data_IF_731302804761
#
_entry.id   IF_731302804761
#
_cell.length_a   1.000
_cell.length_b   1.000
_cell.length_c   1.000
_cell.angle_alpha   90.00
_cell.angle_beta   90.00
_cell.angle_gamma   90.00
#
_symmetry.space_group_name_H-M   'P 1'
#
loop_
_entity.id
_entity.type
_entity.pdbx_description
1 polymer ?
#
# COMPACT_ATOMS: atom_id res chain seq x y z
N UNK A 1 -4.03 -14.68 -0.87
CA UNK A 1 -3.93 -14.32 -1.64
C UNK A 1 -2.61 -14.87 -2.01
N UNK A 2 -3.09 -14.38 -3.98
CA UNK A 2 -2.17 -15.67 -4.47
C UNK A 2 -0.71 -15.20 -4.92
N UNK A 3 -0.46 -14.08 -3.86
CA UNK A 3 1.34 -13.66 -3.86
C UNK A 3 1.87 -14.08 -2.47
N UNK A 4 0.76 -14.55 -1.70
CA UNK A 4 1.08 -15.09 0.01
C UNK A 4 1.43 -16.38 -0.10
N UNK A 5 0.67 -16.91 -1.09
CA UNK A 5 1.31 -18.81 -1.78
C UNK A 5 2.46 -18.43 -1.92
N UNK A 6 2.88 -17.59 -2.74
CA UNK A 6 4.44 -17.04 -3.54
C UNK A 6 5.93 -17.29 -2.36
N UNK A 7 5.38 -17.03 -1.31
CA UNK A 7 5.82 -17.09 -0.13
C UNK A 7 6.15 -18.08 1.03
N UNK A 8 4.87 -18.60 0.91
CA UNK A 8 4.67 -19.99 1.59
C UNK A 8 5.18 -21.23 1.00
N UNK A 9 4.57 -21.48 -0.47
CA UNK A 9 5.06 -22.43 -1.11
C UNK A 9 6.17 -22.62 -1.98
N UNK A 10 7.08 -21.28 -1.87
CA UNK A 10 8.11 -21.26 -3.14
C UNK A 10 8.35 -22.08 -4.59
N UNK A 11 6.94 -22.04 -4.96
CA UNK A 11 6.95 -21.77 -6.05
C UNK A 11 5.96 -20.52 -6.49
N UNK A 12 7.15 -20.34 -7.95
CA UNK A 12 6.87 -18.67 -8.41
C UNK A 12 5.50 -19.24 -9.63
N UNK A 13 4.51 -18.95 -9.38
CA UNK A 13 3.41 -18.94 -10.59
C UNK A 13 4.24 -18.26 -11.69
N UNK A 14 3.47 -18.26 -12.27
CA UNK A 14 4.00 -17.15 -14.15
C UNK A 14 2.94 -16.28 -14.03
N UNK A 15 1.82 -16.80 -14.01
CA UNK A 15 0.38 -15.91 -13.64
C UNK A 15 0.01 -14.51 -13.17
N UNK A 16 1.02 -15.02 -11.91
CA UNK A 16 0.98 -13.80 -11.03
C UNK A 16 2.08 -12.77 -11.28
N UNK A 17 3.37 -13.30 -11.47
CA UNK A 17 4.70 -12.35 -11.81
C UNK A 17 4.54 -11.80 -13.06
N UNK A 18 3.54 -12.09 -14.07
CA UNK A 18 3.41 -11.47 -15.17
C UNK A 18 2.56 -10.05 -15.09
N UNK A 19 1.82 -9.81 -13.55
CA UNK A 19 1.06 -8.50 -13.32
C UNK A 19 2.05 -7.58 -12.68
N UNK A 20 3.49 -8.15 -11.84
CA UNK A 20 4.24 -6.87 -11.37
C UNK A 20 5.58 -7.03 -11.86
N UNK A 21 5.83 -6.55 -13.06
CA UNK A 21 6.74 -6.14 -13.67
C UNK A 21 8.66 -6.11 -13.00
N UNK A 22 8.25 -5.52 -11.42
CA UNK A 22 9.36 -5.05 -10.50
C UNK A 22 9.54 -6.42 -9.78
N UNK A 23 9.11 -7.91 -10.64
CA UNK A 23 9.32 -9.11 -9.76
C UNK A 23 10.18 -9.67 -11.22
N UNK A 24 11.69 -10.10 -10.97
CA UNK A 24 12.13 -11.23 -11.35
C UNK A 24 12.18 -11.95 -10.97
N UNK A 25 11.59 -13.31 -11.80
CA UNK A 25 11.50 -14.32 -11.54
C UNK A 25 12.65 -15.67 -10.98
N UNK A 26 13.41 -15.35 -12.35
CA UNK A 26 14.99 -16.23 -11.58
C UNK A 26 15.38 -16.23 -10.72
N UNK A 27 15.96 -14.37 -10.23
CA UNK A 27 16.57 -13.87 -9.11
C UNK A 27 15.29 -14.43 -7.56
N UNK A 28 14.23 -14.15 -7.65
CA UNK A 28 12.98 -14.77 -6.90
C UNK A 28 13.21 -16.07 -6.49
N UNK A 29 13.80 -17.34 -7.74
CA UNK A 29 13.38 -18.36 -6.77
C UNK A 29 14.53 -18.56 -6.39
N UNK A 30 15.81 -18.44 -6.73
CA UNK A 30 17.18 -18.70 -5.90
C UNK A 30 17.15 -17.55 -4.52
N UNK A 31 16.34 -16.42 -4.05
CA UNK A 31 16.62 -15.85 -3.48
C UNK A 31 15.43 -16.40 -2.29
N UNK A 32 14.11 -17.11 -2.47
CA UNK A 32 13.27 -17.54 -1.73
C UNK A 32 13.79 -18.66 -1.43
N UNK A 33 14.30 -19.93 -2.01
CA UNK A 33 15.15 -20.80 -1.56
C UNK A 33 16.14 -20.79 0.09
N UNK A 34 16.81 -19.91 -0.48
CA UNK A 34 17.89 -19.33 0.15
C UNK A 34 16.93 -18.88 1.75
N UNK A 35 16.15 -17.95 1.20
CA UNK A 35 15.58 -17.26 2.04
C UNK A 35 15.19 -18.24 3.51
N UNK A 36 14.22 -19.00 2.78
CA UNK A 36 13.58 -20.45 3.68
C UNK A 36 14.55 -21.29 4.15
N UNK A 37 15.55 -21.40 3.47
CA UNK A 37 16.57 -22.40 4.38
C UNK A 37 16.95 -21.73 5.64
N UNK A 38 16.85 -20.19 5.43
CA UNK A 38 17.70 -19.60 6.42
C UNK A 38 16.65 -19.36 7.67
N UNK A 39 15.41 -18.80 7.39
CA UNK A 39 14.58 -18.18 8.06
C UNK A 39 13.30 -19.00 8.45
N UNK A 40 12.52 -20.34 7.70
CA UNK A 40 11.64 -21.22 7.52
C UNK A 40 10.54 -20.17 7.94
N UNK A 41 10.20 -19.24 7.28
CA UNK A 41 8.86 -18.34 7.20
C UNK A 41 7.83 -19.05 6.74
N UNK A 42 6.51 -19.23 8.03
CA UNK A 42 5.55 -20.32 7.68
C UNK A 42 4.41 -18.77 7.39
N UNK A 43 4.60 -17.83 8.05
CA UNK A 43 3.60 -16.96 7.86
C UNK A 43 4.03 -15.16 7.57
N UNK A 44 3.51 -14.55 6.54
CA UNK A 44 3.94 -13.45 6.20
C UNK A 44 4.56 -12.38 7.95
N UNK A 45 3.73 -12.75 8.56
CA UNK A 45 3.75 -12.09 10.03
C UNK A 45 5.65 -12.74 10.78
N UNK A 46 5.97 -13.73 10.46
CA UNK A 46 7.30 -14.38 10.37
C UNK A 46 8.36 -13.53 10.02
N UNK A 47 7.99 -13.84 8.39
CA UNK A 47 8.75 -13.21 6.98
C UNK A 47 8.96 -11.47 7.51
N UNK A 48 8.16 -10.59 7.86
CA UNK A 48 8.24 -9.18 8.47
C UNK A 48 8.73 -9.44 9.87
N UNK A 49 8.86 -10.36 10.46
CA UNK A 49 9.88 -9.86 11.85
C UNK A 49 11.31 -10.42 11.86
N UNK A 50 11.47 -11.44 10.66
CA UNK A 50 12.69 -11.77 10.01
C UNK A 50 12.95 -10.96 9.55
N UNK A 51 12.45 -10.21 8.45
CA UNK A 51 12.78 -8.94 8.12
C UNK A 51 13.26 -7.53 8.87
N UNK A 52 12.61 -7.35 10.09
CA UNK A 52 12.77 -6.46 10.83
C UNK A 52 14.12 -6.85 11.95
N UNK A 53 14.44 -8.01 12.13
CA UNK A 53 15.68 -8.63 12.83
C UNK A 53 17.10 -8.35 11.95
N UNK A 54 16.58 -8.41 10.57
CA UNK A 54 17.62 -8.20 9.85
C UNK A 54 18.89 -6.93 9.83
N UNK A 55 20.34 -6.98 9.59
CA UNK A 55 20.66 -5.87 9.36
C UNK A 55 20.52 -5.21 7.69
N UNK A 56 20.94 -3.84 7.16
CA UNK A 56 20.36 -3.78 6.45
C UNK A 56 21.92 -4.29 5.57
N UNK A 57 22.64 -4.82 5.85
CA UNK A 57 23.38 -5.77 4.86
C UNK A 57 22.67 -6.62 4.33
N UNK A 58 22.32 -7.58 5.22
CA UNK A 58 21.26 -9.06 5.30
C UNK A 58 20.36 -8.69 4.03
N UNK A 59 19.68 -7.71 3.95
CA UNK A 59 18.32 -7.27 3.21
C UNK A 59 19.22 -7.08 2.01
N UNK A 60 20.43 -6.58 2.03
CA UNK A 60 20.87 -6.29 0.49
C UNK A 60 21.21 -6.91 -0.58
N UNK A 61 21.48 -8.44 0.21
CA UNK A 61 21.33 -9.52 -0.79
C UNK A 61 19.61 -9.97 -0.91
N UNK A 62 18.72 -10.06 -0.85
CA UNK A 62 17.37 -10.29 -0.86
C UNK A 62 16.45 -9.37 -1.76
N UNK A 63 17.30 -8.65 -2.67
CA UNK A 63 16.52 -7.33 -3.04
C UNK A 63 14.63 -7.48 -3.96
N UNK A 64 14.91 -9.31 -4.33
CA UNK A 64 13.76 -9.67 -4.95
C UNK A 64 12.84 -9.97 -3.36
N UNK A 65 12.95 -10.27 -2.37
CA UNK A 65 12.00 -10.69 -1.35
C UNK A 65 11.84 -9.94 -1.08
N UNK A 66 12.69 -8.53 -0.78
CA UNK A 66 12.21 -7.43 -0.24
C UNK A 66 10.81 -6.83 -0.67
N UNK A 67 10.81 -6.68 -2.52
CA UNK A 67 10.02 -6.51 -3.15
C UNK A 67 8.67 -6.66 -2.98
N UNK A 68 9.22 -8.09 -3.00
CA UNK A 68 7.38 -8.81 -2.95
C UNK A 68 6.82 -8.82 -1.03
N UNK A 69 8.03 -8.80 -0.33
CA UNK A 69 7.76 -8.16 1.63
C UNK A 69 6.76 -6.63 1.29
N UNK A 70 7.39 -5.99 0.43
CA UNK A 70 6.65 -4.75 0.34
C UNK A 70 5.12 -5.06 -0.34
N UNK A 71 5.23 -5.57 -1.33
CA UNK A 71 3.82 -5.61 -1.80
C UNK A 71 3.01 -6.17 -1.05
N UNK A 72 2.77 -7.18 -0.55
CA UNK A 72 2.37 -8.01 0.17
C UNK A 72 2.10 -6.69 1.53
N UNK A 73 2.54 -5.89 2.06
CA UNK A 73 2.66 -5.12 3.19
C UNK A 73 1.79 -4.02 2.67
N UNK A 74 1.89 -3.39 0.90
CA UNK A 74 1.06 -2.28 0.82
C UNK A 74 -0.43 -2.90 0.36
N UNK A 75 -0.50 -4.05 0.00
CA UNK A 75 -1.41 -4.29 -0.93
C UNK A 75 -2.78 -4.06 0.21
N UNK A 76 -2.94 -4.56 1.39
CA UNK A 76 -3.94 -4.92 2.05
C UNK A 76 -3.69 -3.27 3.07
N UNK A 77 -2.90 -2.55 3.10
CA UNK A 77 -2.95 -0.93 3.65
C UNK A 77 -3.92 -0.08 2.44
N UNK A 78 -3.19 -0.66 1.12
CA UNK A 78 -4.27 0.26 0.01
C UNK A 78 -5.70 -0.10 -0.13
N UNK A 79 -6.07 -1.14 0.22
CA UNK A 79 -7.59 -1.95 0.59
C UNK A 79 -8.36 -0.92 1.64
N UNK A 80 -7.55 -1.25 2.17
CA UNK A 80 -7.86 -0.07 3.46
C UNK A 80 -8.28 1.02 3.75
N UNK A 81 -7.26 1.86 2.94
CA UNK A 81 -7.35 3.23 2.67
C UNK A 81 -8.18 3.29 1.77
N UNK A 82 -8.46 2.49 0.45
CA UNK A 82 -9.67 2.42 -0.43
C UNK A 82 -11.13 2.29 0.24
N UNK A 83 -10.92 1.28 0.93
CA UNK A 83 -12.47 1.02 1.88
C UNK A 83 -12.89 2.72 3.38
N UNK A 84 -11.95 2.85 3.27
CA UNK A 84 -12.06 4.44 4.05
C UNK A 84 -12.18 5.65 3.04
N UNK A 85 -11.60 5.61 2.21
CA UNK A 85 -12.12 7.04 1.38
C UNK A 85 -13.52 6.35 0.79
N UNK A 86 -14.25 5.39 0.47
CA UNK A 86 -15.30 4.99 -0.16
C UNK A 86 -15.83 5.51 1.10
N UNK A 87 -15.66 5.11 2.28
CA UNK A 87 -16.71 4.88 3.37
C UNK A 87 -17.14 6.54 3.63
N UNK A 88 -15.53 7.29 4.00
CA UNK A 88 -15.82 8.90 3.90
C UNK A 88 -16.79 9.74 2.77
N UNK A 89 -16.75 9.02 1.60
CA UNK A 89 -17.09 9.55 0.41
C UNK A 89 -18.73 9.27 0.86
N UNK A 90 -19.17 7.94 0.87
CA UNK A 90 -20.62 7.68 1.37
C UNK A 90 -21.30 8.32 2.41
N UNK A 91 -20.51 8.87 3.60
CA UNK A 91 -21.00 9.83 4.86
C UNK A 91 -21.27 11.36 3.82
N UNK A 92 -20.37 11.63 3.02
CA UNK A 92 -20.44 13.08 2.52
C UNK A 92 -21.64 12.85 1.50
N UNK A 93 -21.68 11.81 1.14
CA UNK A 93 -23.06 12.13 0.04
C UNK A 93 -24.24 12.23 0.50
N UNK A 94 -24.14 10.69 1.76
CA UNK A 94 -24.99 11.06 2.80
C UNK A 94 -25.68 12.09 3.78
N UNK A 95 -24.58 12.99 4.09
CA UNK A 95 -24.89 14.55 4.74
C UNK A 95 -25.39 15.36 3.68
N UNK A 96 -24.83 15.04 2.44
CA UNK A 96 -24.91 16.45 1.80
C UNK A 96 -26.17 15.61 0.10
N UNK A 97 -26.91 15.45 0.91
CA UNK A 97 -27.92 15.05 -0.18
C UNK A 97 -29.18 15.81 -1.29
N UNK A 98 -28.59 16.96 -1.43
CA UNK A 98 -28.99 18.23 -2.36
C UNK A 98 -27.93 18.84 -3.30
N UNK A 99 -28.07 18.34 -4.50
CA UNK A 99 -27.82 19.15 -5.49
C UNK A 99 -26.30 19.27 -5.80
N UNK A 100 -25.39 18.72 -5.51
CA UNK A 100 -24.07 18.60 -5.37
C UNK A 100 -23.50 18.00 -6.94
N UNK A 101 -22.88 19.27 -7.78
CA UNK A 101 -22.01 18.51 -8.89
C UNK A 101 -20.89 17.28 -8.34
N UNK A 102 -20.39 16.49 -9.82
CA UNK A 102 -19.48 15.90 -9.47
C UNK A 102 -18.12 16.64 -8.64
N UNK A 103 -17.65 17.56 -9.25
CA UNK A 103 -16.84 18.87 -9.51
C UNK A 103 -16.55 18.74 -7.88
N UNK A 104 -18.01 19.75 -7.47
CA UNK A 104 -17.81 19.73 -6.09
C UNK A 104 -17.71 18.57 -5.11
N UNK A 105 -18.26 17.68 -5.15
CA UNK A 105 -18.35 16.74 -4.68
C UNK A 105 -16.93 15.84 -4.56
N UNK A 106 -15.89 16.27 -5.23
CA UNK A 106 -14.61 15.81 -5.18
C UNK A 106 -13.51 16.80 -4.45
N UNK A 107 -13.71 18.15 -4.58
CA UNK A 107 -13.28 19.10 -4.16
C UNK A 107 -12.98 18.65 -2.28
N UNK A 108 -14.61 18.43 -1.86
CA UNK A 108 -14.84 18.50 -0.57
C UNK A 108 -14.49 16.88 0.01
N UNK A 109 -14.46 15.69 -0.79
CA UNK A 109 -14.00 14.45 -0.19
C UNK A 109 -12.39 14.83 -0.12
N UNK A 110 -11.64 15.17 -0.92
CA UNK A 110 -10.18 16.20 -0.51
C UNK A 110 -9.64 16.56 0.71
N UNK A 111 -10.81 17.51 0.83
CA UNK A 111 -10.63 18.60 1.77
C UNK A 111 -11.18 17.38 3.34
N UNK A 112 -11.93 16.78 3.17
CA UNK A 112 -12.71 16.12 4.51
C UNK A 112 -11.33 14.80 5.15
N UNK A 113 -10.93 14.25 3.74
CA UNK A 113 -9.28 13.01 3.74
C UNK A 113 -8.73 13.97 4.43
N UNK A 114 -8.04 15.19 4.20
CA UNK A 114 -7.14 15.90 4.69
C UNK A 114 -7.29 16.79 5.49
N UNK A 115 -8.61 16.87 5.93
CA UNK A 115 -9.21 17.64 7.08
C UNK A 115 -7.93 17.97 8.21
N UNK A 116 -7.31 17.19 8.60
CA UNK A 116 -5.79 17.75 10.17
C UNK A 116 -4.75 18.72 9.02
N UNK A 117 -4.95 18.65 7.67
CA UNK A 117 -3.89 19.26 6.83
C UNK A 117 -4.17 20.38 6.56
N UNK A 118 -5.58 20.76 6.42
CA UNK A 118 -6.17 21.97 5.77
C UNK A 118 -6.58 22.59 7.02
N UNK A 119 -6.62 21.89 8.39
CA UNK A 119 -6.78 22.75 9.80
C UNK A 119 -5.49 23.36 10.15
N UNK A 120 -4.55 23.14 9.31
CA UNK A 120 -2.98 23.63 9.62
C UNK A 120 -2.48 24.75 8.51
N UNK A 121 -3.63 25.15 7.80
CA UNK A 121 -3.82 26.05 6.26
C UNK A 121 -4.38 27.45 6.83
N UNK A 122 -3.49 28.94 6.90
CA UNK A 122 -4.43 30.68 7.64
C UNK A 122 -5.21 30.85 6.50
N UNK A 123 -6.23 30.46 6.91
CA UNK A 123 -7.58 30.49 6.10
C UNK A 123 -7.19 32.36 5.67
N UNK A 124 -6.45 33.38 6.04
CA UNK A 124 -6.29 34.89 5.72
C UNK A 124 -5.04 34.72 4.52
N UNK A 125 -4.30 33.98 4.36
CA UNK A 125 -3.58 33.98 3.44
C UNK A 125 -4.25 33.18 1.77
N UNK A 126 -5.21 32.12 2.38
CA UNK A 126 -6.03 31.29 1.34
C UNK A 126 -6.92 32.74 0.70
N UNK A 127 -7.67 33.58 1.48
CA UNK A 127 -8.83 34.38 1.11
C UNK A 127 -7.74 35.68 0.15
N UNK A 128 -6.15 35.97 0.64
CA UNK A 128 -5.63 36.82 -0.51
C UNK A 128 -5.63 36.08 -1.93
N UNK A 129 -5.77 34.42 -1.75
CA UNK A 129 -5.12 34.20 -2.98
C UNK A 129 -6.46 34.30 -4.13
N UNK A 130 -7.32 34.60 -3.13
CA UNK A 130 -9.04 34.60 -4.30
C UNK A 130 -9.67 35.78 -4.09
N UNK A 131 -8.98 37.09 -3.40
CA UNK A 131 -9.09 38.58 -3.83
C UNK A 131 -8.36 38.85 -4.83
N UNK A 132 -8.73 38.74 -5.89
CA UNK A 132 -7.98 39.37 -7.39
C UNK A 132 -8.12 40.73 -7.51
#
# INVERSE_FOLDING_TARGET
MKLENVLTSGKVDLDVISKYPELDKCSLQMQLEIFKHNYKPDTLSDAKLSYRSMTPEVRSLFPQVVVLLKLLLVCPVSSCECECSFSALRRLKTWLRATMTQHRLNCVSVCHVHCEKLDKVDVRQLARIFIV
#
